data_IF_269954562159
#
_entry.id   IF_269954562159
#
_cell.length_a   1.000
_cell.length_b   1.000
_cell.length_c   1.000
_cell.angle_alpha   90.00
_cell.angle_beta   90.00
_cell.angle_gamma   90.00
#
_symmetry.space_group_name_H-M   'P 1'
#
loop_
_entity.id
_entity.type
_entity.pdbx_description
1 polymer ?
#
# COMPACT_ATOMS: atom_id res chain seq x y z
N UNK A 1 -8.33 -8.12 -12.27
CA UNK A 1 -7.82 -6.97 -11.20
C UNK A 1 -8.69 -5.60 -11.13
N UNK A 2 -9.52 -5.44 -10.57
CA UNK A 2 -10.37 -4.21 -10.90
C UNK A 2 -9.75 -3.20 -10.54
N UNK A 3 -8.77 -3.06 -9.30
CA UNK A 3 -8.26 -2.21 -8.56
C UNK A 3 -6.68 -0.96 -9.61
N UNK A 4 -6.37 -2.18 -10.21
CA UNK A 4 -5.72 -1.65 -11.87
C UNK A 4 -6.15 -1.35 -12.63
N UNK A 5 -7.28 -1.43 -13.32
CA UNK A 5 -8.57 -0.98 -13.83
C UNK A 5 -8.80 0.19 -13.48
N UNK A 6 -9.66 0.42 -12.35
CA UNK A 6 -9.81 1.64 -12.17
C UNK A 6 -8.98 2.58 -12.24
N UNK A 7 -7.32 2.31 -11.73
CA UNK A 7 -6.34 3.32 -11.96
C UNK A 7 -6.20 3.51 -13.51
N UNK A 8 -6.40 2.79 -14.05
CA UNK A 8 -6.29 3.08 -16.02
C UNK A 8 -6.76 3.84 -16.08
N UNK A 9 -8.25 3.53 -15.74
CA UNK A 9 -9.24 4.42 -16.24
C UNK A 9 -9.61 5.86 -15.41
N UNK A 10 -9.04 5.90 -14.22
CA UNK A 10 -9.14 7.21 -13.80
C UNK A 10 -7.47 7.81 -14.38
N UNK A 11 -6.50 7.24 -14.92
CA UNK A 11 -5.34 7.97 -15.19
C UNK A 11 -4.42 8.66 -13.88
N UNK A 12 -4.48 7.45 -13.33
CA UNK A 12 -3.34 7.90 -11.81
C UNK A 12 -2.75 6.67 -11.20
N UNK A 13 -1.74 6.98 -11.07
CA UNK A 13 -0.42 5.94 -10.49
C UNK A 13 -0.86 5.37 -9.93
N UNK A 14 -0.34 3.42 -9.81
CA UNK A 14 -0.96 2.71 -8.98
C UNK A 14 0.25 1.78 -8.55
N UNK A 15 0.04 1.95 -6.85
CA UNK A 15 0.80 1.48 -6.02
C UNK A 15 0.03 0.03 -5.97
N UNK A 16 0.83 -1.18 -5.17
CA UNK A 16 0.56 -2.30 -4.74
C UNK A 16 1.56 -3.32 -3.97
N UNK A 17 0.67 -3.57 -3.23
CA UNK A 17 2.10 -3.91 -2.00
C UNK A 17 1.13 -5.21 -1.24
N UNK A 18 1.65 -6.21 -0.92
CA UNK A 18 0.93 -6.82 -0.02
C UNK A 18 1.28 -6.90 1.60
N UNK A 19 -0.01 -6.88 2.07
CA UNK A 19 -0.27 -6.75 4.50
C UNK A 19 1.39 -7.45 4.48
N UNK A 20 1.29 -8.73 3.86
CA UNK A 20 2.62 -9.36 4.89
C UNK A 20 3.73 -9.10 4.62
N UNK A 21 4.08 -7.71 3.59
CA UNK A 21 5.46 -6.57 3.49
C UNK A 21 5.83 -6.01 4.73
N UNK A 22 4.69 -5.72 5.38
CA UNK A 22 4.76 -5.17 7.01
C UNK A 22 5.11 -5.77 7.70
N UNK A 23 4.87 -7.30 7.71
CA UNK A 23 4.69 -8.14 9.08
C UNK A 23 6.60 -8.22 9.17
N UNK A 24 7.56 -7.63 9.05
CA UNK A 24 9.06 -7.86 8.93
C UNK A 24 9.32 -8.11 10.27
N UNK A 25 10.17 -8.90 10.60
CA UNK A 25 10.54 -9.26 11.89
C UNK A 25 11.79 -8.29 12.68
N UNK A 26 11.85 -7.32 12.17
CA UNK A 26 12.78 -6.28 12.33
C UNK A 26 11.50 -4.83 12.43
N UNK A 27 11.53 -4.72 14.16
CA UNK A 27 10.68 -3.77 14.86
C UNK A 27 10.44 -2.42 14.47
N UNK A 28 9.45 -1.71 13.80
CA UNK A 28 9.64 -0.31 13.04
C UNK A 28 9.89 -0.51 11.43
N UNK A 29 10.01 -1.73 11.12
CA UNK A 29 10.71 -0.94 9.18
C UNK A 29 8.60 -1.67 8.90
N UNK A 30 8.39 -2.34 9.00
CA UNK A 30 6.51 -2.10 8.69
C UNK A 30 6.21 -0.69 8.52
N UNK A 31 6.07 -0.27 9.59
CA UNK A 31 6.10 1.21 10.15
C UNK A 31 6.69 2.07 8.92
N UNK A 32 7.72 2.10 8.72
CA UNK A 32 8.58 2.91 8.07
C UNK A 32 8.36 2.93 6.87
N UNK A 33 8.20 1.73 5.90
CA UNK A 33 7.32 1.19 4.62
C UNK A 33 6.32 1.53 4.61
N UNK A 34 5.45 1.61 5.41
CA UNK A 34 4.12 2.53 5.26
C UNK A 34 4.00 3.82 4.82
N UNK A 35 4.84 4.37 5.85
CA UNK A 35 5.29 5.68 5.91
C UNK A 35 5.92 6.55 4.41
N UNK A 36 6.75 5.35 3.98
CA UNK A 36 7.44 5.96 2.60
C UNK A 36 6.57 5.26 1.31
N UNK A 37 5.65 4.49 1.87
CA UNK A 37 4.93 4.70 0.32
C UNK A 37 3.64 5.34 0.15
N UNK A 38 3.01 6.02 1.42
CA UNK A 38 2.41 6.87 1.66
C UNK A 38 2.84 8.26 1.27
N UNK A 39 4.27 8.59 1.43
CA UNK A 39 5.15 9.72 1.20
C UNK A 39 4.98 9.75 -0.46
N UNK A 40 5.60 8.81 -1.04
CA UNK A 40 5.97 8.15 -2.54
C UNK A 40 4.07 8.92 -3.21
N UNK A 41 3.27 8.10 -3.07
CA UNK A 41 1.50 8.16 -3.15
C UNK A 41 1.18 10.04 -3.49
N UNK A 42 1.89 10.70 -2.44
CA UNK A 42 1.35 12.10 -2.41
C UNK A 42 2.11 13.08 -2.96
N UNK A 43 3.87 12.31 -3.04
CA UNK A 43 4.24 13.61 -4.27
C UNK A 43 4.32 13.26 -5.37
N UNK A 44 3.26 12.05 -5.84
CA UNK A 44 2.75 12.18 -7.06
C UNK A 44 1.37 13.07 -7.32
N UNK A 45 0.63 13.68 -6.21
CA UNK A 45 -1.03 13.97 -5.93
C UNK A 45 -1.95 12.58 -5.90
N UNK A 46 -2.47 12.42 -7.00
CA UNK A 46 -4.04 11.80 -7.38
C UNK A 46 -3.12 10.21 -7.04
N UNK A 47 -3.32 9.18 -6.37
CA UNK A 47 -3.25 8.21 -7.06
C UNK A 47 -3.75 6.98 -6.04
N UNK A 48 -3.67 5.51 -6.56
CA UNK A 48 -4.43 4.45 -5.84
C UNK A 48 -3.37 3.60 -4.93
N UNK A 49 -3.69 3.00 -3.82
CA UNK A 49 -2.31 2.44 -3.48
C UNK A 49 -3.81 1.11 -3.28
N UNK A 50 -3.01 -0.01 -3.78
CA UNK A 50 -4.08 -1.26 -3.24
C UNK A 50 -2.85 -2.28 -2.26
N UNK A 51 -3.57 -2.68 -1.28
CA UNK A 51 -3.44 -3.49 -0.60
C UNK A 51 -3.97 -4.46 -0.26
N UNK A 52 -2.81 -5.73 -0.82
CA UNK A 52 -3.65 -7.23 -0.60
C UNK A 52 -3.45 -7.93 0.74
N UNK A 53 -3.66 -8.69 1.26
CA UNK A 53 -3.83 -9.44 1.88
C UNK A 53 -3.39 -8.46 3.54
N UNK A 54 -4.82 -7.36 3.56
CA UNK A 54 -4.32 -6.78 4.76
C UNK A 54 -4.75 -7.47 6.19
N UNK A 55 -5.94 -8.49 6.51
CA UNK A 55 -6.06 -9.34 7.32
C UNK A 55 -4.25 -9.96 7.76
N UNK A 56 -3.31 -10.05 7.12
CA UNK A 56 -2.01 -10.25 7.88
C UNK A 56 -1.16 -9.19 8.80
N UNK A 57 -1.79 -8.27 8.90
CA UNK A 57 -1.90 -6.76 9.27
C UNK A 57 -2.59 -6.53 10.98
N UNK A 58 -4.36 -7.23 9.98
CA UNK A 58 -4.81 -6.62 11.10
C UNK A 58 -5.44 -7.69 12.08
N UNK A 59 -4.31 -7.55 12.98
CA UNK A 59 -4.55 -8.81 14.25
C UNK A 59 -5.99 -7.94 15.09
N UNK A 60 -7.10 -8.35 15.24
CA UNK A 60 -7.87 -7.18 16.01
C UNK A 60 -7.83 -7.11 17.51
N UNK A 61 -6.82 -6.07 18.34
CA UNK A 61 -6.59 -6.07 19.36
C UNK A 61 -8.56 -5.96 20.53
#
# INVERSE_FOLDING_TARGET
>A
MLARAVAGESNVPFFSVSGSEFMEMLVGMGAAKVRELFGKAKAVGKAIIFIDEIDAIGRRR
#
